data_IF_719789652284
#
_entry.id   IF_719789652284
#
_cell.length_a   1.000
_cell.length_b   1.000
_cell.length_c   1.000
_cell.angle_alpha   90.00
_cell.angle_beta   90.00
_cell.angle_gamma   90.00
#
_symmetry.space_group_name_H-M   'P 1'
#
loop_
_entity.id
_entity.type
_entity.pdbx_description
1 polymer ?
#
# COMPACT_ATOMS: atom_id res chain seq x y z
N UNK A 1 4.45 17.16 5.68
CA UNK A 1 4.42 15.59 5.75
C UNK A 1 4.44 15.13 4.20
N UNK A 2 5.40 14.20 3.75
CA UNK A 2 5.37 13.60 2.12
C UNK A 2 4.83 12.16 2.65
N UNK A 3 3.15 12.18 2.34
CA UNK A 3 2.71 11.29 2.62
C UNK A 3 1.99 10.30 0.78
N UNK A 4 3.29 10.50 0.37
CA UNK A 4 3.18 10.48 -1.41
C UNK A 4 2.41 8.93 -1.87
N UNK A 5 2.65 8.02 -1.17
CA UNK A 5 1.69 6.73 -1.63
C UNK A 5 0.89 6.14 -1.25
N UNK A 6 0.58 6.94 0.80
CA UNK A 6 -0.93 6.66 1.00
C UNK A 6 -1.78 7.99 0.00
N UNK A 7 -1.35 8.81 -0.39
CA UNK A 7 -2.09 9.34 -1.12
C UNK A 7 -2.37 9.13 -2.70
N UNK A 8 -1.57 8.55 -3.24
CA UNK A 8 -1.88 7.68 -4.69
C UNK A 8 -2.53 6.14 -4.26
N UNK A 9 -2.31 5.50 -3.27
CA UNK A 9 -3.43 4.49 -2.84
C UNK A 9 -4.67 5.06 -2.05
N UNK A 10 -5.10 5.84 -2.12
CA UNK A 10 -6.32 6.79 -1.75
C UNK A 10 -7.01 7.07 -2.88
N UNK A 11 -5.92 7.25 -3.97
CA UNK A 11 -6.81 7.52 -5.36
C UNK A 11 -7.13 7.02 -6.18
N UNK A 12 -6.81 5.30 -5.92
CA UNK A 12 -7.59 4.40 -7.06
C UNK A 12 -8.93 4.26 -6.43
N UNK A 13 -9.64 4.56 -5.56
CA UNK A 13 -11.06 4.49 -5.19
C UNK A 13 -11.84 5.70 -5.05
N UNK A 14 -10.89 7.44 -5.94
CA UNK A 14 -11.04 8.26 -5.55
C UNK A 14 -12.67 8.48 -5.65
N UNK A 15 -13.53 8.27 -6.37
CA UNK A 15 -14.96 8.88 -6.52
C UNK A 15 -15.47 9.90 -5.72
N UNK A 16 -16.27 10.68 -7.08
CA UNK A 16 -17.19 11.49 -6.01
C UNK A 16 -18.22 10.94 -5.43
N UNK A 17 -18.44 11.36 -4.55
CA UNK A 17 -19.50 10.81 -3.38
C UNK A 17 -20.29 11.05 -4.22
N UNK A 18 -21.56 10.12 -4.64
CA UNK A 18 -22.91 10.91 -5.11
C UNK A 18 -23.46 11.21 -3.80
N UNK A 19 -23.90 12.67 -3.47
CA UNK A 19 -24.63 12.67 -2.41
C UNK A 19 -25.57 11.57 -2.31
N UNK A 20 -26.07 10.72 -1.35
CA UNK A 20 -27.00 10.63 -0.64
C UNK A 20 -26.90 9.46 0.88
N UNK A 21 -27.43 10.51 1.88
CA UNK A 21 -27.55 10.02 3.76
C UNK A 21 -26.74 9.03 4.18
N UNK A 22 -26.42 9.21 5.33
CA UNK A 22 -25.49 8.23 6.20
C UNK A 22 -26.43 7.26 6.70
N UNK A 23 -26.01 5.75 6.31
CA UNK A 23 -26.56 5.00 6.91
C UNK A 23 -25.61 3.55 7.30
N UNK A 24 -25.78 2.94 8.37
CA UNK A 24 -25.00 2.00 8.97
C UNK A 24 -24.07 0.96 8.29
N UNK A 25 -23.02 1.06 8.64
CA UNK A 25 -21.86 0.25 8.41
C UNK A 25 -22.34 -1.28 8.89
N UNK A 26 -22.10 -2.81 8.38
CA UNK A 26 -22.25 -3.66 8.66
C UNK A 26 -20.85 -4.58 8.63
N UNK A 27 -20.66 -4.96 10.02
CA UNK A 27 -19.43 -5.79 10.53
C UNK A 27 -18.95 -7.13 9.41
N UNK A 28 -18.13 -7.03 9.31
CA UNK A 28 -16.49 -7.60 9.91
C UNK A 28 -15.38 -7.46 9.23
N UNK A 29 -14.87 -6.33 8.91
CA UNK A 29 -13.17 -6.30 9.21
C UNK A 29 -12.88 -6.89 9.50
N UNK A 30 -11.51 -8.32 9.60
CA UNK A 30 -10.71 -8.77 10.43
C UNK A 30 -10.23 -8.22 11.37
N UNK A 31 -10.87 -7.80 12.15
CA UNK A 31 -10.44 -7.82 13.72
C UNK A 31 -9.24 -8.04 14.22
N UNK A 32 -8.05 -8.30 12.98
CA UNK A 32 -6.50 -8.25 13.92
C UNK A 32 -6.76 -8.20 15.55
N UNK A 33 -6.72 -9.24 16.29
CA UNK A 33 -6.73 -8.66 17.88
C UNK A 33 -5.76 -8.20 18.44
N UNK A 34 -5.51 -6.66 17.60
CA UNK A 34 -4.27 -5.59 18.54
C UNK A 34 -4.40 -5.99 19.91
N UNK A 35 -3.81 -7.29 20.18
CA UNK A 35 -2.69 -6.78 21.44
C UNK A 35 -1.98 -6.18 21.15
N UNK A 36 -1.42 -4.96 21.87
CA UNK A 36 -0.48 -4.38 22.38
C UNK A 36 0.54 -5.18 21.64
N UNK A 37 0.52 -4.86 20.35
CA UNK A 37 2.48 -5.27 20.10
C UNK A 37 2.89 -3.91 19.73
N UNK A 38 4.00 -3.87 19.94
CA UNK A 38 4.55 -2.66 19.86
C UNK A 38 4.73 -2.36 18.24
N UNK A 39 4.26 -1.60 17.73
CA UNK A 39 4.64 -0.57 16.61
C UNK A 39 5.67 -0.46 16.18
N UNK A 40 6.13 -1.57 15.63
CA UNK A 40 7.46 -2.10 15.10
C UNK A 40 8.07 -2.13 13.75
N UNK A 41 8.02 -1.03 13.30
CA UNK A 41 8.00 -1.51 11.32
C UNK A 41 8.07 -2.38 10.57
N UNK A 42 8.62 -3.62 11.37
CA UNK A 42 8.09 -5.35 11.30
C UNK A 42 6.60 -5.89 11.03
N UNK A 43 5.95 -5.02 11.94
CA UNK A 43 4.73 -5.46 12.68
C UNK A 43 4.13 -5.04 11.18
N UNK A 44 4.04 -3.48 10.79
CA UNK A 44 3.15 -2.94 10.15
C UNK A 44 3.54 -3.63 8.85
N UNK A 45 4.77 -3.98 7.88
CA UNK A 45 5.07 -4.48 6.63
C UNK A 45 4.47 -5.92 6.70
N UNK A 46 4.23 -6.41 7.54
CA UNK A 46 3.54 -7.87 7.71
C UNK A 46 2.25 -7.89 7.62
N UNK A 47 1.58 -6.36 8.15
CA UNK A 47 0.13 -6.28 8.46
C UNK A 47 -0.39 -6.25 7.02
N UNK A 48 0.64 -5.04 5.89
CA UNK A 48 0.47 -4.99 4.78
C UNK A 48 0.55 -6.28 3.73
N UNK A 49 1.64 -7.39 4.46
CA UNK A 49 1.27 -8.91 3.92
C UNK A 49 -0.02 -9.47 3.28
N UNK A 50 -0.75 -8.87 5.14
CA UNK A 50 -2.19 -9.89 5.27
C UNK A 50 -3.28 -9.17 4.58
N UNK A 51 -2.78 -7.51 4.48
CA UNK A 51 -3.78 -6.41 3.80
C UNK A 51 -3.62 -7.22 2.07
N UNK A 52 -2.59 -7.56 1.68
CA UNK A 52 -1.92 -7.74 0.46
C UNK A 52 -2.54 -9.27 -0.20
N UNK A 53 -2.64 -10.20 0.70
CA UNK A 53 -3.13 -11.70 0.74
C UNK A 53 -4.72 -11.37 0.36
N UNK A 54 -5.33 -10.32 1.03
CA UNK A 54 -6.92 -10.31 1.07
C UNK A 54 -7.63 -9.68 -0.32
N UNK A 55 -6.50 -8.56 -0.61
CA UNK A 55 -6.81 -7.70 -1.89
C UNK A 55 -6.80 -8.75 -3.04
N UNK A 56 -6.04 -9.72 -2.87
CA UNK A 56 -5.32 -10.99 -4.05
C UNK A 56 -6.33 -11.94 -3.91
N UNK A 57 -7.23 -12.37 -2.74
CA UNK A 57 -8.25 -13.28 -3.34
C UNK A 57 -9.40 -12.87 -3.56
N UNK A 58 -9.64 -11.20 -2.79
CA UNK A 58 -11.09 -10.55 -3.86
C UNK A 58 -10.57 -10.65 -5.26
N UNK A 59 -9.47 -9.93 -5.81
CA UNK A 59 -8.83 -9.42 -7.11
C UNK A 59 -9.29 -11.29 -8.33
N UNK A 60 -8.72 -11.97 -6.87
CA UNK A 60 -9.24 -13.52 -7.82
C UNK A 60 -10.23 -13.79 -8.31
N UNK A 61 -11.10 -13.70 -7.18
CA UNK A 61 -12.62 -13.95 -6.93
C UNK A 61 -13.04 -13.23 -8.11
N UNK A 62 -13.14 -12.26 -8.18
CA UNK A 62 -13.67 -11.05 -9.04
C UNK A 62 -13.24 -11.58 -10.82
N UNK A 63 -12.24 -11.48 -11.00
CA UNK A 63 -11.59 -12.07 -12.27
C UNK A 63 -12.17 -13.43 -13.03
N UNK A 64 -12.66 -14.43 -11.44
CA UNK A 64 -13.07 -15.74 -11.97
C UNK A 64 -14.86 -16.02 -11.98
N UNK A 65 -15.00 -14.98 -11.87
CA UNK A 65 -16.60 -14.62 -11.58
C UNK A 65 -16.80 -14.34 -12.82
N UNK A 66 -18.14 -15.38 -13.44
CA UNK A 66 -18.91 -15.43 -14.31
C UNK A 66 -19.39 -14.25 -15.05
N UNK A 67 -19.86 -13.46 -13.84
CA UNK A 67 -20.68 -12.14 -14.38
C UNK A 67 -20.13 -11.45 -14.78
N UNK A 68 -18.58 -10.91 -14.12
CA UNK A 68 -17.67 -9.79 -14.55
C UNK A 68 -17.12 -9.96 -15.67
N UNK A 69 -16.54 -11.32 -16.29
CA UNK A 69 -16.87 -11.66 -17.68
C UNK A 69 -16.77 -11.32 -18.56
N UNK A 70 -18.07 -10.85 -18.49
CA UNK A 70 -19.24 -10.66 -19.68
C UNK A 70 -19.20 -9.37 -19.81
N UNK A 71 -19.15 -8.34 -18.26
CA UNK A 71 -19.02 -6.89 -18.31
C UNK A 71 -17.85 -6.61 -18.85
N UNK A 72 -16.89 -5.90 -19.84
CA UNK A 72 -15.69 -5.15 -20.50
C UNK A 72 -15.24 -4.03 -19.72
N UNK A 73 -15.87 -3.37 -19.44
CA UNK A 73 -15.95 -2.25 -18.52
C UNK A 73 -15.15 -2.92 -17.00
N UNK A 74 -15.45 -3.44 -16.27
CA UNK A 74 -15.54 -4.26 -15.08
C UNK A 74 -14.12 -5.00 -14.88
N UNK A 75 -14.21 -5.73 -16.47
CA UNK A 75 -12.45 -6.55 -16.53
C UNK A 75 -11.36 -5.50 -16.64
N UNK A 76 -11.95 -4.74 -17.30
CA UNK A 76 -10.99 -3.41 -17.88
C UNK A 76 -10.47 -2.71 -15.92
N UNK A 77 -11.15 -2.80 -15.01
CA UNK A 77 -10.96 -2.53 -13.89
C UNK A 77 -10.18 -2.91 -13.09
N UNK A 78 -10.84 -4.57 -12.50
CA UNK A 78 -9.84 -5.86 -12.40
C UNK A 78 -8.95 -5.62 -13.00
N UNK A 79 -8.64 -5.27 -14.40
CA UNK A 79 -7.04 -5.75 -14.92
C UNK A 79 -6.01 -4.60 -14.13
N UNK A 80 -6.94 -3.48 -13.92
CA UNK A 80 -6.15 -2.38 -13.84
C UNK A 80 -6.01 -2.03 -11.89
N UNK A 81 -6.71 -2.76 -11.44
CA UNK A 81 -6.49 -3.11 -10.28
C UNK A 81 -5.39 -3.93 -9.56
N UNK A 82 -5.50 -4.86 -10.66
CA UNK A 82 -4.21 -6.22 -10.37
C UNK A 82 -2.73 -5.55 -10.77
N UNK A 83 -2.96 -4.60 -12.10
CA UNK A 83 -1.73 -3.93 -11.74
C UNK A 83 -1.22 -3.30 -10.60
N UNK A 84 -2.00 -2.27 -10.12
CA UNK A 84 -1.87 -1.40 -9.38
C UNK A 84 -1.44 -2.11 -7.96
N UNK A 85 -1.58 -3.66 -7.54
CA UNK A 85 -1.48 -4.31 -6.55
C UNK A 85 -0.42 -5.25 -6.92
N UNK A 86 0.31 -5.26 -7.95
CA UNK A 86 1.55 -5.19 -8.36
C UNK A 86 2.36 -4.67 -7.95
N UNK A 87 2.59 -3.31 -8.21
CA UNK A 87 3.14 -2.71 -7.52
C UNK A 87 3.40 -2.49 -5.82
N UNK A 88 2.22 -2.67 -5.35
CA UNK A 88 2.09 -2.34 -3.85
C UNK A 88 2.85 -3.75 -2.99
N UNK A 89 2.76 -4.83 -3.84
CA UNK A 89 3.52 -5.96 -3.23
C UNK A 89 4.79 -5.63 -4.09
N UNK A 90 5.27 -5.11 -4.62
CA UNK A 90 6.78 -4.33 -4.83
C UNK A 90 7.07 -3.75 -3.66
N UNK A 91 6.41 -2.54 -3.37
CA UNK A 91 6.97 -1.08 -1.92
C UNK A 91 6.95 -2.24 -1.19
N UNK A 92 5.95 -2.87 -0.78
CA UNK A 92 5.73 -3.94 0.96
C UNK A 92 7.24 -4.82 0.82
N UNK A 93 7.66 -5.01 -0.36
CA UNK A 93 9.34 -5.40 -0.33
C UNK A 93 10.59 -5.23 -0.35
N UNK A 94 10.35 -3.52 -0.74
CA UNK A 94 11.36 -2.68 -0.46
C UNK A 94 11.20 -1.53 0.92
N UNK A 95 9.71 -1.62 1.45
CA UNK A 95 9.89 -1.45 2.99
C UNK A 95 10.79 -2.78 3.93
N UNK A 96 10.40 -3.87 3.48
CA UNK A 96 10.72 -5.29 3.96
C UNK A 96 12.52 -4.86 4.15
N UNK A 97 12.81 -4.83 2.98
CA UNK A 97 14.63 -4.71 3.06
C UNK A 97 15.19 -3.18 3.51
N UNK A 98 14.34 -2.66 3.11
CA UNK A 98 15.12 -0.99 4.02
C UNK A 98 14.84 -1.07 5.62
N UNK A 99 13.79 -2.39 6.06
CA UNK A 99 13.80 -2.80 7.72
C UNK A 99 15.06 -3.34 7.85
N UNK A 100 15.52 -4.17 6.95
CA UNK A 100 16.81 -5.31 7.41
C UNK A 100 17.88 -4.59 7.49
N UNK A 101 18.22 -3.35 6.02
CA UNK A 101 19.47 -2.92 6.81
C UNK A 101 19.42 -1.70 7.60
N UNK A 102 18.26 -1.30 7.81
CA UNK A 102 18.68 0.09 8.60
C UNK A 102 18.62 -0.56 9.67
N UNK A 103 18.95 -1.87 10.43
CA UNK A 103 19.25 -2.71 11.69
C UNK A 103 20.23 -3.70 11.44
N UNK A 104 21.16 -3.50 9.74
CA UNK A 104 22.40 -4.18 10.13
C UNK A 104 23.55 -3.70 10.63
N UNK A 105 24.40 -4.45 11.31
CA UNK A 105 25.34 -3.02 12.10
C UNK A 105 26.17 -2.77 11.04
N UNK A 106 26.13 -1.97 11.53
CA UNK A 106 27.27 -0.67 10.67
C UNK A 106 28.90 -1.08 10.55
N UNK A 107 29.29 -2.38 10.70
CA UNK A 107 30.51 -2.64 11.03
C UNK A 107 30.53 -3.83 9.92
N UNK A 108 29.16 -4.38 9.69
CA UNK A 108 29.09 -5.39 8.44
C UNK A 108 29.41 -5.36 6.93
N UNK A 109 28.41 -4.39 6.65
CA UNK A 109 28.44 -3.68 5.36
C UNK A 109 29.53 -2.62 5.49
N UNK A 110 29.77 -2.13 4.07
CA UNK A 110 30.14 -0.88 3.98
C UNK A 110 29.19 0.15 4.23
N UNK A 111 29.35 0.56 4.88
CA UNK A 111 28.10 1.97 5.50
C UNK A 111 27.71 2.68 4.17
N UNK A 112 28.72 2.49 3.31
CA UNK A 112 28.16 3.52 2.47
C UNK A 112 27.38 2.46 1.29
N UNK A 113 27.86 1.46 0.86
CA UNK A 113 26.51 0.25 -0.08
C UNK A 113 25.34 0.68 0.91
N UNK A 114 25.39 0.56 2.27
CA UNK A 114 23.86 0.12 2.79
C UNK A 114 23.46 1.57 2.55
N UNK A 115 23.55 3.01 2.52
CA UNK A 115 23.66 3.64 2.60
C UNK A 115 22.80 3.74 0.79
N UNK A 116 23.71 4.06 0.15
CA UNK A 116 23.36 3.76 -1.42
C UNK A 116 22.45 2.39 -1.85
N UNK A 117 21.99 1.26 -1.04
CA UNK A 117 20.86 0.50 -1.53
C UNK A 117 19.76 1.24 -0.57
N UNK A 118 19.53 2.12 0.52
CA UNK A 118 18.64 2.21 1.05
C UNK A 118 17.93 3.49 0.06
N UNK A 119 19.29 4.23 -0.68
CA UNK A 119 18.59 5.46 -1.13
C UNK A 119 17.96 5.24 -2.40
N UNK A 120 18.57 4.08 -3.04
CA UNK A 120 17.99 3.30 -4.55
C UNK A 120 16.46 2.85 -4.29
N UNK A 121 16.42 2.03 -2.99
CA UNK A 121 14.80 1.51 -2.69
C UNK A 121 14.05 2.67 -2.32
N UNK A 122 14.45 3.34 -1.93
CA UNK A 122 13.66 4.69 -1.61
C UNK A 122 12.85 5.61 -3.22
N UNK A 123 13.77 5.76 -3.77
CA UNK A 123 13.51 6.51 -5.60
C UNK A 123 12.33 5.18 -6.56
N UNK A 124 13.05 4.00 -5.97
CA UNK A 124 12.15 2.91 -6.45
C UNK A 124 10.64 3.15 -5.87
N UNK A 125 10.19 3.28 -4.40
CA UNK A 125 9.20 3.35 -3.66
C UNK A 125 8.80 4.75 -4.41
N UNK A 126 9.17 6.07 -4.64
CA UNK A 126 8.82 7.46 -4.97
C UNK A 126 8.26 6.97 -6.60
N UNK A 127 9.01 6.17 -7.63
CA UNK A 127 8.52 5.68 -8.97
C UNK A 127 7.14 4.90 -8.45
N UNK A 128 6.99 3.96 -7.53
CA UNK A 128 5.37 3.25 -7.39
C UNK A 128 4.69 4.00 -7.03
N UNK A 129 4.94 5.14 -6.21
CA UNK A 129 4.27 6.32 -6.02
C UNK A 129 3.60 7.28 -6.95
N UNK A 130 4.26 7.21 -8.09
CA UNK A 130 4.08 7.61 -8.99
C UNK A 130 3.08 7.21 -10.07
N UNK A 131 3.69 5.82 -10.05
CA UNK A 131 2.80 5.05 -11.28
C UNK A 131 1.36 4.59 -10.16
N UNK A 132 1.66 4.51 -9.10
CA UNK A 132 -0.06 3.82 -8.14
C UNK A 132 -1.14 5.47 -8.80
N UNK A 133 -0.52 6.30 -8.52
CA UNK A 133 -1.28 7.60 -8.69
C UNK A 133 -1.68 8.21 -10.66
N UNK A 134 -0.75 7.40 -11.37
CA UNK A 134 -1.22 7.83 -12.69
C UNK A 134 -2.58 6.60 -12.98
N UNK A 135 -2.07 5.12 -12.62
CA UNK A 135 -3.06 4.36 -12.73
C UNK A 135 -4.46 4.49 -12.17
N UNK A 136 -4.12 4.80 -10.74
CA UNK A 136 -5.65 5.40 -9.81
C UNK A 136 -6.31 6.30 -10.93
N UNK A 137 -5.63 7.43 -11.72
CA UNK A 137 -6.76 8.59 -12.14
C UNK A 137 -6.89 7.94 -13.35
N UNK A 138 -6.87 6.53 -14.18
CA UNK A 138 -7.12 6.03 -15.27
C UNK A 138 -8.09 4.93 -14.94
N UNK A 139 -8.48 4.47 -13.39
CA UNK A 139 -9.55 3.45 -12.71
C UNK A 139 -11.00 4.33 -13.17
N UNK A 140 -11.76 3.98 -13.53
CA UNK A 140 -13.02 4.55 -13.62
C UNK A 140 -14.24 3.33 -13.12
N UNK A 141 -14.72 3.37 -12.49
CA UNK A 141 -15.73 2.20 -11.54
C UNK A 141 -16.66 2.17 -11.91
N UNK A 142 -16.88 0.60 -12.51
CA UNK A 142 -18.62 0.76 -12.45
C UNK A 142 -19.35 1.73 -11.96
N UNK A 143 -20.52 2.48 -12.21
CA UNK A 143 -21.56 2.90 -11.81
C UNK A 143 -22.42 2.09 -11.34
N UNK A 144 -23.55 2.00 -10.15
CA UNK A 144 -24.22 1.05 -9.47
C UNK A 144 -23.53 -0.05 -9.08
N UNK A 145 -22.67 -0.25 -8.92
CA UNK A 145 -22.47 -1.65 -8.11
C UNK A 145 -22.88 -2.13 -7.09
N UNK A 146 -23.64 -3.03 -6.90
CA UNK A 146 -24.20 -3.68 -5.34
C UNK A 146 -23.02 -3.81 -4.24
N UNK A 147 -24.15 -3.32 -3.29
CA UNK A 147 -23.40 -3.05 -2.05
C UNK A 147 -22.05 -4.03 -1.46
N UNK A 148 -22.59 -5.58 -1.88
CA UNK A 148 -21.76 -6.73 -1.68
C UNK A 148 -20.88 -7.13 -2.73
N UNK A 149 -20.66 -6.35 -3.65
CA UNK A 149 -19.62 -6.51 -4.59
C UNK A 149 -18.36 -6.80 -4.22
N UNK A 150 -17.35 -7.54 -4.97
CA UNK A 150 -16.08 -7.30 -5.07
C UNK A 150 -14.91 -6.13 -4.75
N UNK A 151 -15.73 -4.78 -5.98
CA UNK A 151 -15.44 -3.35 -5.48
C UNK A 151 -15.00 -3.08 -4.40
N UNK A 152 -16.20 -2.93 -3.70
CA UNK A 152 -16.96 -2.40 -1.99
C UNK A 152 -15.57 -3.13 -1.40
N UNK A 153 -15.31 -4.36 -1.58
CA UNK A 153 -14.56 -5.00 -0.52
C UNK A 153 -12.82 -4.76 -1.18
N UNK A 154 -12.86 -4.50 -2.30
CA UNK A 154 -11.36 -3.89 -3.15
C UNK A 154 -11.34 -2.79 -2.30
N UNK A 155 -12.35 -1.59 -2.28
CA UNK A 155 -12.45 -0.22 -2.28
C UNK A 155 -11.73 -0.24 -0.55
N UNK A 156 -12.26 -1.33 0.65
CA UNK A 156 -12.13 -1.21 1.83
C UNK A 156 -10.41 -1.87 2.30
N UNK A 157 -9.96 -2.44 1.20
CA UNK A 157 -8.97 -3.11 1.52
C UNK A 157 -7.78 -1.95 0.83
N UNK A 158 -7.84 -1.00 -0.15
CA UNK A 158 -7.00 -0.64 -0.76
C UNK A 158 -7.26 1.02 0.31
N UNK A 159 -8.05 1.23 1.06
CA UNK A 159 -8.24 1.93 2.07
C UNK A 159 -7.24 1.78 3.09
N UNK A 160 -7.36 0.54 3.61
CA UNK A 160 -6.28 -0.03 4.76
C UNK A 160 -4.90 -0.37 4.28
N UNK A 161 -4.62 -0.65 2.68
CA UNK A 161 -3.29 -0.36 2.22
C UNK A 161 -2.92 1.07 2.60
N UNK A 162 -4.12 2.04 2.19
CA UNK A 162 -3.11 3.39 2.34
C UNK A 162 -2.88 4.10 3.75
N UNK A 163 -3.87 3.74 4.54
CA UNK A 163 -3.48 3.61 5.93
C UNK A 163 -2.56 2.90 6.64
N UNK A 164 -1.97 1.95 6.34
CA UNK A 164 -0.90 0.51 6.50
C UNK A 164 0.42 1.82 6.32
N UNK A 165 0.28 2.21 4.61
CA UNK A 165 1.10 2.81 4.27
C UNK A 165 1.92 4.27 4.59
N UNK A 166 0.62 4.63 5.60
CA UNK A 166 1.50 6.06 6.40
C UNK A 166 2.00 5.38 7.45
N UNK A 167 1.36 4.71 8.41
CA UNK A 167 1.90 4.07 9.76
C UNK A 167 3.29 3.64 9.21
N UNK A 168 3.47 3.13 8.09
CA UNK A 168 5.05 2.47 7.83
C UNK A 168 6.16 3.87 7.29
N UNK A 169 5.43 4.75 6.53
CA UNK A 169 6.73 6.00 6.17
C UNK A 169 6.61 6.66 7.18
N UNK A 170 5.60 7.02 8.20
CA UNK A 170 5.90 7.58 9.75
C UNK A 170 7.19 7.17 10.55
N UNK A 171 6.99 5.77 10.34
CA UNK A 171 7.84 4.56 11.36
C UNK A 171 9.52 4.76 10.79
N UNK A 172 9.44 4.50 9.27
CA UNK A 172 10.27 4.72 8.98
C UNK A 172 11.16 5.63 8.75
N UNK A 173 10.76 7.25 8.92
CA UNK A 173 11.21 8.14 9.14
C UNK A 173 11.97 8.21 10.47
N UNK A 174 11.38 7.88 11.59
CA UNK A 174 11.93 8.12 12.63
C UNK A 174 12.93 7.12 12.94
N UNK A 175 13.06 5.74 12.48
CA UNK A 175 13.62 5.13 12.29
C UNK A 175 15.33 5.13 11.77
N UNK A 176 15.11 6.41 10.69
CA UNK A 176 15.79 6.99 9.59
C UNK A 176 16.41 8.09 10.83
N UNK A 177 16.47 8.85 11.72
CA UNK A 177 16.52 9.16 12.30
C UNK A 177 17.15 9.06 13.79
N UNK A 178 16.86 7.92 14.04
CA UNK A 178 17.28 7.17 15.40
C UNK A 178 18.54 5.97 14.61
N UNK A 179 18.70 5.94 13.08
CA UNK A 179 19.90 4.44 13.36
C UNK A 179 21.25 5.21 12.89
N UNK A 180 22.18 4.12 13.58
CA UNK A 180 23.48 4.67 13.17
C UNK A 180 23.79 5.56 11.83
N UNK A 181 23.25 5.25 10.29
CA UNK A 181 23.57 5.53 8.93
C UNK A 181 22.73 7.28 9.11
N UNK A 182 22.09 7.86 10.43
CA UNK A 182 21.44 9.14 10.29
C UNK A 182 22.30 10.22 9.47
N UNK A 183 23.62 10.23 9.80
CA UNK A 183 24.59 10.79 9.08
C UNK A 183 24.48 11.49 7.74
N UNK A 184 23.90 10.14 7.10
CA UNK A 184 24.18 9.82 5.46
C UNK A 184 23.13 10.05 5.13
N UNK A 185 21.58 9.42 5.79
CA UNK A 185 20.47 9.01 5.27
C UNK A 185 19.70 10.42 5.40
N UNK A 186 20.39 12.05 6.01
CA UNK A 186 19.81 12.88 6.01
C UNK A 186 20.05 13.79 4.97
N UNK A 187 20.65 13.10 3.54
CA UNK A 187 20.88 13.65 2.18
C UNK A 187 19.70 12.91 1.37
N UNK A 188 19.13 12.02 1.37
CA UNK A 188 18.16 11.11 0.93
C UNK A 188 17.12 11.90 0.74
N UNK A 189 16.58 12.30 -0.52
CA UNK A 189 14.83 12.66 -0.42
C UNK A 189 13.84 11.78 0.22
N UNK A 190 13.36 12.67 0.68
CA UNK A 190 12.10 12.33 1.65
C UNK A 190 11.16 11.00 0.53
N UNK A 191 10.44 10.12 0.74
CA UNK A 191 9.36 9.46 0.51
C UNK A 191 8.27 10.31 0.38
#
# INVERSE_FOLDING_TARGET
>A
MDFSLLLSVASVFAFAEGKDTPHAIPKKVPQVDLKVIENSFGHLVNGLKGIELWRREILTNAQENPKYKENAPLVESFQLLNEIDSYLIKARKYYQSINTLIHSDENSLDAKQTVATISKLRERLIHIKDTVQERGKAFKPATNVPQDSELHLLKAAFDATAAECLAIEKDLRDMTKNSPYKKYLKDIKPL
#
